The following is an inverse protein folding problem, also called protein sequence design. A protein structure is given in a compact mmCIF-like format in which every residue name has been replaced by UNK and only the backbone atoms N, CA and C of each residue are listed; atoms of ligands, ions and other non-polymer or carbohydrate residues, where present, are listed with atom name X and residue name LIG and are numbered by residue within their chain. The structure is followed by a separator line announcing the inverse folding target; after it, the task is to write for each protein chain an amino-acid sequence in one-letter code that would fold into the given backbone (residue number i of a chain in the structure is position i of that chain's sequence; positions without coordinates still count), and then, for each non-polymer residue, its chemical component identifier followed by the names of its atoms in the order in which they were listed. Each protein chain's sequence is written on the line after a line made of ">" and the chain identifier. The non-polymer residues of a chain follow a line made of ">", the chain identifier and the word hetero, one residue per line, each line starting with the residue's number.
data_IF_870404638089
#
_entry.id   IF_870404638089
#
_cell.length_a   1.000
_cell.length_b   1.000
_cell.length_c   1.000
_cell.angle_alpha   90.00
_cell.angle_beta   90.00
_cell.angle_gamma   90.00
#
_symmetry.space_group_name_H-M   'P 1'
#
loop_
_entity.id
_entity.type
_entity.pdbx_description
1 polymer ?
#
# COMPACT_ATOMS: atom_id res chain seq x y z
N UNK A 1 6.05 14.72 3.99
CA UNK A 1 7.44 15.48 3.91
C UNK A 1 7.95 14.74 2.58
N UNK A 2 7.29 13.55 1.57
CA UNK A 2 7.72 13.15 0.31
C UNK A 2 6.90 14.26 -0.69
N UNK A 3 5.75 14.52 -0.68
CA UNK A 3 4.76 15.58 -0.88
C UNK A 3 5.44 16.56 -1.36
N UNK A 4 5.78 17.06 0.37
CA UNK A 4 6.77 18.87 0.15
C UNK A 4 8.07 18.59 -0.66
N UNK A 5 8.44 17.72 -0.49
CA UNK A 5 9.70 17.46 -1.51
C UNK A 5 9.40 17.36 -2.78
N UNK A 6 8.60 17.03 -3.34
CA UNK A 6 8.16 16.96 -5.00
C UNK A 6 7.26 17.96 -5.17
N UNK A 7 7.22 19.13 -4.32
CA UNK A 7 6.77 20.47 -4.55
C UNK A 7 5.37 20.23 -4.95
N UNK A 8 4.54 19.24 -4.23
CA UNK A 8 3.20 18.60 -4.78
C UNK A 8 2.11 19.23 -3.54
N UNK A 9 1.17 20.00 -3.83
CA UNK A 9 0.02 20.06 -3.23
C UNK A 9 -1.21 18.95 -2.76
N UNK A 10 -1.03 18.43 -1.17
CA UNK A 10 -1.99 17.34 -1.09
C UNK A 10 -3.01 17.80 -0.89
N UNK A 11 -4.11 17.07 -1.05
CA UNK A 11 -5.75 16.99 -1.23
C UNK A 11 -6.34 16.02 -0.50
N UNK A 12 -6.51 16.06 0.30
CA UNK A 12 -7.17 14.93 1.19
C UNK A 12 -8.81 14.68 1.07
N UNK A 13 -8.80 12.97 0.77
CA UNK A 13 -10.17 12.70 0.74
C UNK A 13 -10.40 12.33 1.91
N UNK A 14 -11.32 12.61 2.22
CA UNK A 14 -11.87 12.81 3.98
C UNK A 14 -12.75 11.13 4.01
N UNK A 15 -12.12 10.49 5.00
CA UNK A 15 -13.17 9.39 5.30
C UNK A 15 -13.61 9.82 6.16
N UNK A 16 -15.08 9.44 5.97
CA UNK A 16 -16.01 9.34 7.74
C UNK A 16 -17.12 8.47 7.91
N UNK A 17 -17.04 7.90 8.80
CA UNK A 17 -17.67 7.33 9.48
C UNK A 17 -19.32 6.51 8.69
N UNK A 18 -19.67 5.03 8.85
CA UNK A 18 -19.43 4.26 9.83
C UNK A 18 -18.16 3.38 9.38
N UNK A 19 -17.65 3.36 7.84
CA UNK A 19 -16.89 2.41 7.12
C UNK A 19 -15.73 3.40 7.30
N UNK A 20 -15.47 4.81 7.02
CA UNK A 20 -14.31 5.14 6.74
C UNK A 20 -13.35 4.70 5.21
N UNK A 21 -14.28 4.16 4.39
CA UNK A 21 -13.75 3.81 3.21
C UNK A 21 -13.35 5.38 2.11
N UNK A 22 -13.14 5.15 0.77
CA UNK A 22 -12.85 5.88 -0.04
C UNK A 22 -13.92 6.09 -0.94
N UNK A 23 -14.34 7.44 -1.33
CA UNK A 23 -15.70 7.44 -1.87
C UNK A 23 -15.31 8.37 -2.87
N UNK A 24 -14.25 7.55 -4.05
CA UNK A 24 -14.25 8.16 -5.00
C UNK A 24 -15.20 8.91 -6.09
N UNK A 25 -16.76 9.08 -5.85
CA UNK A 25 -17.37 9.31 -6.96
C UNK A 25 -17.45 11.11 -6.22
N UNK A 26 -16.94 11.53 -5.03
CA UNK A 26 -16.45 12.85 -4.90
C UNK A 26 -15.21 13.90 -4.93
N UNK A 27 -14.70 13.37 -5.03
CA UNK A 27 -13.26 13.62 -6.21
C UNK A 27 -13.95 14.49 -7.45
N UNK A 28 -13.75 15.89 -7.30
CA UNK A 28 -14.43 16.99 -8.51
C UNK A 28 -13.07 16.72 -9.90
N UNK A 29 -13.86 16.75 -10.87
CA UNK A 29 -13.04 16.42 -12.44
C UNK A 29 -11.54 17.39 -11.99
N UNK A 30 -12.14 18.95 -11.61
CA UNK A 30 -10.88 19.31 -11.67
C UNK A 30 -9.39 18.92 -11.08
N UNK A 31 -10.07 18.16 -9.91
CA UNK A 31 -9.16 17.01 -8.94
C UNK A 31 -8.18 16.25 -9.36
N UNK A 32 -9.74 15.59 -10.21
CA UNK A 32 -9.28 14.06 -10.59
C UNK A 32 -7.63 14.36 -11.99
N UNK A 33 -8.15 15.67 -12.50
CA UNK A 33 -7.09 15.39 -14.07
C UNK A 33 -6.09 16.24 -13.64
N UNK A 34 -5.82 16.91 -12.53
CA UNK A 34 -4.76 17.17 -11.75
C UNK A 34 -4.05 16.59 -11.08
N UNK A 35 -4.26 15.59 -10.80
CA UNK A 35 -3.88 14.04 -9.30
C UNK A 35 -2.76 13.49 -10.46
N UNK A 36 -1.77 12.86 -9.70
CA UNK A 36 -0.50 12.78 -10.17
C UNK A 36 -0.17 11.36 -9.41
N UNK A 37 -1.01 11.68 -8.32
CA UNK A 37 -0.38 10.45 -7.27
C UNK A 37 -1.87 10.13 -6.15
N UNK A 38 -2.10 9.44 -6.07
CA UNK A 38 -3.32 8.48 -4.64
C UNK A 38 -2.78 7.73 -3.54
N UNK A 39 -2.77 8.00 -2.80
CA UNK A 39 -2.18 7.03 -1.51
C UNK A 39 -2.96 6.84 -0.40
N UNK A 40 -3.52 5.32 -0.52
CA UNK A 40 -4.34 4.74 0.32
C UNK A 40 -3.79 3.96 1.75
N UNK A 41 -4.39 3.63 2.57
CA UNK A 41 -4.32 2.71 3.25
C UNK A 41 -4.86 1.95 3.63
N UNK A 42 -5.00 0.46 3.46
CA UNK A 42 -5.88 -0.52 4.10
C UNK A 42 -5.32 -1.88 4.39
N UNK A 43 -5.65 -2.83 5.59
CA UNK A 43 -6.29 -1.71 6.56
C UNK A 43 -6.06 -0.77 7.30
N UNK A 44 -6.69 0.16 7.49
CA UNK A 44 -6.54 1.70 7.82
C UNK A 44 -6.01 1.79 9.50
N UNK A 45 -5.04 2.54 9.30
CA UNK A 45 -4.30 3.28 10.78
C UNK A 45 -5.02 4.72 10.70
N UNK A 46 -5.51 5.48 11.75
CA UNK A 46 -6.07 4.29 12.86
C UNK A 46 -7.53 3.59 12.94
N UNK A 47 -8.57 3.50 12.18
CA UNK A 47 -9.86 3.69 12.18
C UNK A 47 -9.71 2.17 12.22
N UNK A 48 -8.76 1.35 11.80
CA UNK A 48 -9.14 -0.51 11.37
C UNK A 48 -9.78 -1.13 10.30
N UNK A 49 -9.85 0.32 9.38
CA UNK A 49 -10.87 -0.12 8.73
C UNK A 49 -10.69 -0.66 7.39
N UNK A 50 -11.39 -1.88 6.87
CA UNK A 50 -10.21 -2.66 5.68
C UNK A 50 -11.38 -2.50 4.34
N UNK A 51 -10.72 -2.28 3.39
CA UNK A 51 -11.36 -1.96 2.01
C UNK A 51 -12.01 -3.43 1.41
N UNK A 52 -13.04 -3.57 0.60
CA UNK A 52 -13.28 -4.16 -0.15
C UNK A 52 -12.49 -4.41 -1.47
N UNK A 53 -12.56 -5.30 -2.34
CA UNK A 53 -12.62 -5.42 -3.57
C UNK A 53 -13.22 -4.44 -4.27
N UNK A 54 -14.55 -4.29 -4.28
CA UNK A 54 -15.10 -3.77 -5.12
C UNK A 54 -14.75 -1.77 -5.12
N UNK A 55 -14.08 -1.10 -3.65
CA UNK A 55 -13.53 0.00 -3.49
C UNK A 55 -12.36 -0.13 -4.14
N UNK A 56 -11.67 -1.02 -4.21
CA UNK A 56 -10.31 -1.28 -5.19
C UNK A 56 -10.59 -1.09 -6.38
N UNK A 57 -11.92 -1.72 -6.93
CA UNK A 57 -12.19 -1.40 -8.50
C UNK A 57 -12.67 -0.60 -9.12
N UNK A 58 -13.58 0.31 -8.07
CA UNK A 58 -13.67 1.78 -7.98
C UNK A 58 -12.86 2.84 -7.95
N UNK A 59 -11.53 2.77 -7.47
CA UNK A 59 -10.24 3.20 -7.53
C UNK A 59 -9.80 3.48 -8.84
N UNK A 60 -9.46 2.03 -9.26
CA UNK A 60 -9.04 1.34 -10.71
C UNK A 60 -9.60 2.12 -11.90
N UNK A 61 -11.31 1.54 -11.86
CA UNK A 61 -11.90 2.28 -12.69
C UNK A 61 -11.68 4.04 -13.07
N UNK A 62 -11.79 4.57 -11.77
CA UNK A 62 -11.69 6.19 -11.72
C UNK A 62 -10.84 6.50 -11.96
N UNK A 63 -9.48 5.79 -12.14
CA UNK A 63 -7.93 6.48 -12.69
C UNK A 63 -7.46 6.18 -13.58
N UNK A 64 -7.81 4.64 -14.44
CA UNK A 64 -6.98 4.12 -15.27
C UNK A 64 -7.10 4.70 -16.75
N UNK A 65 -7.51 5.81 -17.16
CA UNK A 65 -7.72 6.90 -17.88
C UNK A 65 -7.26 8.24 -17.60
N UNK A 66 -5.87 8.10 -16.54
CA UNK A 66 -5.40 9.38 -15.91
C UNK A 66 -3.86 9.42 -16.19
N UNK A 67 -3.54 10.30 -15.63
CA UNK A 67 -1.65 9.59 -15.64
C UNK A 67 -1.61 9.51 -13.85
N UNK A 68 -2.64 9.32 -13.20
CA UNK A 68 -2.20 9.25 -11.58
C UNK A 68 -2.02 7.61 -11.81
N UNK A 69 -1.08 7.51 -10.44
CA UNK A 69 -0.79 6.31 -10.01
C UNK A 69 -1.17 6.36 -8.59
N UNK A 70 -1.79 5.07 -8.27
CA UNK A 70 -2.07 4.57 -6.62
C UNK A 70 -1.01 3.79 -6.11
N UNK A 71 -0.92 4.67 -4.86
CA UNK A 71 0.22 3.67 -3.85
C UNK A 71 -0.85 3.49 -3.05
N UNK A 72 -0.90 1.68 -2.45
CA UNK A 72 -1.45 1.49 -1.53
C UNK A 72 -0.87 0.83 -0.39
N UNK A 73 -0.87 1.74 0.67
CA UNK A 73 -0.04 1.35 2.08
C UNK A 73 -0.11 -0.01 2.53
N UNK A 74 -0.03 -1.35 2.15
CA UNK A 74 -0.50 -2.39 2.77
C UNK A 74 -0.26 -2.95 3.80
N UNK A 75 1.13 -2.30 4.82
CA UNK A 75 1.47 -2.44 5.80
C UNK A 75 0.58 -3.45 6.96
N UNK A 76 -0.50 -3.55 6.96
CA UNK A 76 -1.46 -4.44 7.78
C UNK A 76 -1.66 -5.48 6.65
N UNK A 77 -1.32 -6.10 6.04
CA UNK A 77 -1.68 -6.94 5.10
C UNK A 77 -1.96 -8.61 5.64
N UNK A 78 -1.12 -8.47 6.76
CA UNK A 78 -1.23 -9.88 7.72
C UNK A 78 -2.30 -10.02 8.23
N UNK A 79 -2.73 -8.70 8.84
CA UNK A 79 -4.11 -9.04 10.13
C UNK A 79 -5.32 -9.12 9.34
N UNK A 80 -5.83 -9.96 8.85
CA UNK A 80 -7.32 -10.32 8.44
C UNK A 80 -7.70 -11.44 9.80
N UNK A 81 -8.41 -11.30 10.35
CA UNK A 81 -9.36 -12.09 11.56
C UNK A 81 -10.11 -12.77 10.95
N UNK A 82 -11.39 -12.75 9.51
CA UNK A 82 -12.61 -13.34 9.60
C UNK A 82 -12.07 -13.53 7.89
N UNK A 83 -11.01 -13.00 7.26
CA UNK A 83 -10.36 -13.04 6.04
C UNK A 83 -9.26 -12.56 5.44
N UNK A 84 -8.59 -13.06 4.43
CA UNK A 84 -7.45 -12.21 4.17
C UNK A 84 -8.39 -11.05 3.03
N UNK A 85 -6.75 -9.77 3.58
CA UNK A 85 -7.24 -8.71 3.13
C UNK A 85 -7.08 -8.74 2.06
N UNK A 86 -8.32 -7.85 1.11
CA UNK A 86 -8.12 -7.87 -0.39
C UNK A 86 -6.75 -6.85 -0.92
N UNK A 87 -5.88 -7.39 -1.98
CA UNK A 87 -4.68 -6.76 -2.83
C UNK A 87 -5.52 -6.01 -3.77
N UNK A 88 -4.85 -4.70 -3.84
CA UNK A 88 -5.30 -3.84 -5.59
C UNK A 88 -5.11 -4.84 -6.23
N UNK A 89 -3.94 -5.39 -5.97
CA UNK A 89 -3.44 -6.00 -7.35
C UNK A 89 -4.08 -6.99 -8.01
N UNK A 90 -5.15 -7.65 -7.25
CA UNK A 90 -6.29 -8.51 -7.61
C UNK A 90 -7.21 -8.05 -8.69
N UNK A 91 -7.69 -6.40 -8.79
CA UNK A 91 -7.93 -5.74 -9.61
C UNK A 91 -7.70 -5.79 -11.12
N UNK A 92 -8.45 -6.11 -12.14
CA UNK A 92 -8.14 -5.81 -13.38
C UNK A 92 -7.70 -4.57 -13.64
N UNK A 93 -5.98 -5.02 -14.40
CA UNK A 93 -5.85 -3.52 -14.61
C UNK A 93 -5.11 -2.69 -13.87
N UNK A 94 -4.94 -3.01 -12.77
CA UNK A 94 -4.33 -2.51 -11.53
C UNK A 94 -2.94 -2.47 -11.63
N UNK A 95 -1.95 -3.63 -12.22
CA UNK A 95 -0.62 -3.65 -12.55
C UNK A 95 -0.75 -2.37 -13.31
N UNK A 96 -1.13 -1.93 -14.36
CA UNK A 96 -0.67 -0.72 -14.89
C UNK A 96 -1.02 0.76 -14.40
N UNK A 97 -1.15 1.08 -13.21
CA UNK A 97 -1.20 2.23 -12.38
C UNK A 97 -1.22 1.93 -10.90
N UNK A 98 -1.25 0.58 -10.17
CA UNK A 98 -0.42 0.65 -9.01
C UNK A 98 0.75 -0.19 -8.34
N UNK A 99 1.15 0.29 -7.27
CA UNK A 99 1.55 -0.35 -6.60
C UNK A 99 1.29 -0.86 -4.85
N UNK A 100 1.58 -1.84 -4.41
CA UNK A 100 1.33 -2.03 -3.23
C UNK A 100 3.30 -1.92 -2.31
N UNK A 101 3.01 -1.06 -1.15
CA UNK A 101 3.78 -1.64 -0.59
C UNK A 101 3.75 -2.16 0.94
N UNK A 102 4.63 -3.41 1.13
CA UNK A 102 4.42 -3.91 2.22
C UNK A 102 5.39 -3.85 3.54
N UNK A 103 5.06 -4.17 4.48
CA UNK A 103 6.26 -3.86 5.66
C UNK A 103 6.22 -5.56 6.62
N UNK A 104 6.86 -5.76 6.53
CA UNK A 104 7.69 -6.99 7.74
C UNK A 104 7.50 -6.57 9.03
N UNK A 105 7.30 -5.59 9.26
CA UNK A 105 7.43 -4.41 11.08
C UNK A 105 5.97 -4.96 11.63
N UNK A 106 4.91 -5.33 10.91
CA UNK A 106 3.84 -5.30 11.72
C UNK A 106 3.65 -7.16 11.59
N UNK A 107 3.27 -7.43 10.76
CA UNK A 107 2.98 -9.15 10.46
C UNK A 107 3.90 -10.31 10.85
N UNK A 108 4.93 -9.75 11.14
CA UNK A 108 6.44 -10.57 11.26
C UNK A 108 7.10 -10.08 12.77
N UNK A 109 6.56 -8.91 12.98
CA UNK A 109 7.12 -8.21 14.24
C UNK A 109 8.37 -7.81 14.33
N UNK A 110 8.63 -7.66 13.40
CA UNK A 110 9.94 -7.33 12.79
C UNK A 110 10.38 -5.61 12.76
N UNK A 111 9.79 -4.85 13.03
CA UNK A 111 9.97 -3.70 13.16
C UNK A 111 11.09 -2.92 13.51
N UNK A 112 11.77 -3.39 14.41
CA UNK A 112 13.35 -2.80 14.51
C UNK A 112 13.99 -3.09 13.37
N UNK A 113 14.19 -3.74 12.26
CA UNK A 113 14.85 -4.71 11.34
C UNK A 113 14.76 -3.46 9.80
N UNK A 114 13.65 -2.98 9.85
CA UNK A 114 13.08 -1.20 9.08
C UNK A 114 13.29 -2.15 7.53
N UNK A 115 12.55 -3.39 7.70
CA UNK A 115 12.33 -3.90 5.85
C UNK A 115 10.59 -3.83 5.55
N UNK A 116 10.73 -3.11 4.18
CA UNK A 116 9.79 -3.55 3.43
C UNK A 116 9.88 -4.27 1.90
N UNK A 117 8.60 -3.87 1.27
CA UNK A 117 9.10 -4.17 -0.28
C UNK A 117 7.49 -3.57 -0.85
N UNK A 118 8.25 -3.55 -2.12
CA UNK A 118 6.85 -2.60 -2.83
C UNK A 118 6.69 -3.82 -4.02
N UNK A 119 5.14 -4.17 -4.93
CA UNK A 119 4.98 -4.91 -5.96
C UNK A 119 4.17 -4.25 -6.62
N UNK A 120 4.23 -4.05 -7.98
CA UNK A 120 2.88 -3.50 -8.82
C UNK A 120 3.83 -3.17 -10.14
N UNK A 121 2.79 -2.19 -10.43
CA UNK A 121 3.29 -1.01 -11.87
C UNK A 121 5.17 -0.96 -12.00
N UNK A 122 5.33 -1.67 -13.24
CA UNK A 122 7.06 -1.64 -13.08
C UNK A 122 7.13 -0.29 -13.48
N UNK A 123 6.93 0.78 -13.61
CA UNK A 123 7.52 2.36 -14.17
C UNK A 123 7.70 2.94 -12.75
N UNK A 124 6.76 2.56 -11.41
CA UNK A 124 6.81 2.65 -10.51
C UNK A 124 7.76 2.40 -9.53
N UNK A 125 7.99 0.65 -9.82
CA UNK A 125 8.98 -0.10 -8.90
C UNK A 125 10.39 0.22 -9.23
N UNK A 126 10.85 0.71 -11.09
CA UNK A 126 12.33 1.10 -11.85
C UNK A 126 11.81 2.98 -10.93
N UNK A 127 10.77 3.73 -11.10
CA UNK A 127 11.21 4.81 -10.47
C UNK A 127 11.84 4.82 -9.02
N UNK A 128 11.29 3.96 -8.02
CA UNK A 128 11.82 3.66 -6.59
C UNK A 128 12.82 3.15 -6.61
N UNK A 129 13.24 1.91 -7.66
CA UNK A 129 15.27 1.66 -7.77
C UNK A 129 15.82 2.62 -7.71
N UNK A 130 15.60 3.58 -8.99
CA UNK A 130 16.50 4.61 -9.31
C UNK A 130 16.68 5.47 -7.88
N UNK A 131 15.64 5.53 -7.57
CA UNK A 131 16.04 6.91 -6.31
C UNK A 131 16.04 6.51 -5.31
N UNK A 132 16.00 5.06 -4.64
CA UNK A 132 17.26 4.71 -3.68
C UNK A 132 18.53 4.17 -4.30
N UNK A 133 18.87 4.05 -5.10
CA UNK A 133 19.91 3.51 -5.56
C UNK A 133 21.18 4.74 -5.51
N UNK A 134 20.28 5.95 -5.47
CA UNK A 134 20.94 7.33 -5.12
C UNK A 134 20.80 7.89 -4.18
N UNK A 135 19.75 7.44 -3.51
CA UNK A 135 19.68 8.00 -1.69
C UNK A 135 20.39 6.73 -1.00
N UNK A 136 20.32 5.78 -1.11
CA UNK A 136 20.40 5.07 0.19
C UNK A 136 21.51 3.86 0.49
N UNK A 137 21.85 3.95 -0.78
CA UNK A 137 22.89 2.71 -1.47
C UNK A 137 22.99 1.29 -1.68
N UNK A 138 21.78 0.86 -0.77
CA UNK A 138 20.86 -0.32 -0.56
C UNK A 138 20.62 -0.86 0.88
N UNK A 139 20.04 -1.81 0.68
CA UNK A 139 20.28 -2.78 2.10
C UNK A 139 21.26 -3.18 2.29
N UNK A 140 21.07 -3.91 3.75
CA UNK A 140 22.57 -4.72 4.02
C UNK A 140 21.78 -5.80 4.13
N UNK A 141 22.33 -6.74 3.20
CA UNK A 141 22.57 -8.28 2.75
C UNK A 141 21.55 -9.28 3.27
N UNK A 142 22.45 -9.33 4.55
CA UNK A 142 21.79 -10.02 5.85
C UNK A 142 20.34 -9.64 6.29
N UNK A 143 20.16 -8.53 6.33
CA UNK A 143 18.77 -8.08 6.39
C UNK A 143 17.77 -8.47 5.07
N UNK A 144 17.71 -8.40 4.41
CA UNK A 144 17.54 -8.93 3.03
C UNK A 144 17.23 -10.72 3.07
N UNK A 145 18.33 -11.37 3.32
CA UNK A 145 18.18 -12.85 3.61
C UNK A 145 17.48 -13.10 4.70
N UNK A 146 17.13 -12.57 5.81
CA UNK A 146 16.43 -12.63 6.81
C UNK A 146 14.82 -12.53 6.43
N UNK A 147 14.32 -11.18 5.70
CA UNK A 147 13.32 -10.75 5.46
C UNK A 147 12.71 -12.19 4.14
N UNK A 148 13.53 -12.27 3.49
CA UNK A 148 13.61 -13.81 2.19
C UNK A 148 13.07 -14.94 3.39
N UNK A 149 14.13 -14.93 4.44
CA UNK A 149 13.47 -16.28 5.15
C UNK A 149 12.19 -16.00 5.70
N UNK A 150 11.94 -15.11 6.60
CA UNK A 150 11.11 -14.81 7.32
C UNK A 150 9.36 -15.37 6.36
N UNK A 151 9.63 -14.49 4.95
CA UNK A 151 8.34 -14.34 4.08
C UNK A 151 8.32 -16.15 3.59
N UNK A 152 8.90 -16.82 3.56
CA UNK A 152 9.17 -18.53 3.31
C UNK A 152 8.47 -19.38 4.23
N UNK A 153 8.92 -19.08 5.82
CA UNK A 153 9.20 -19.78 6.46
C UNK A 153 8.08 -19.95 7.74
N UNK A 154 7.60 -18.71 7.68
CA UNK A 154 6.65 -18.20 9.38
C UNK A 154 5.12 -17.85 9.11
N UNK A 155 4.84 -18.33 7.99
CA UNK A 155 3.06 -18.37 7.84
C UNK A 155 2.28 -18.33 9.17
N UNK A 156 2.90 -20.17 10.10
CA UNK A 156 2.21 -20.04 11.45
C UNK A 156 2.40 -18.89 12.58
N UNK A 157 3.68 -18.47 11.83
CA UNK A 157 3.93 -17.69 13.36
C UNK A 157 2.68 -16.20 12.67
N UNK A 158 2.68 -15.70 11.41
CA UNK A 158 1.15 -14.77 11.21
C UNK A 158 0.10 -15.47 11.46
N UNK A 159 -0.15 -16.43 11.69
CA UNK A 159 -1.56 -16.87 12.46
C UNK A 159 -2.09 -16.75 13.90
N UNK A 160 -0.72 -17.41 14.27
CA UNK A 160 -0.23 -16.93 15.40
C UNK A 160 -0.03 -15.74 16.22
N UNK A 161 -0.01 -14.76 15.20
CA UNK A 161 -0.09 -12.83 15.85
C UNK A 161 -1.84 -12.69 15.40
N UNK A 162 -2.05 -13.13 14.46
CA UNK A 162 -3.61 -12.62 14.32
C UNK A 162 -4.71 -13.43 15.28
N UNK A 163 -4.49 -14.61 15.80
CA UNK A 163 -4.92 -15.17 16.93
C UNK A 163 -4.80 -14.67 18.33
N UNK A 164 -3.55 -13.64 18.39
CA UNK A 164 -2.98 -12.80 19.54
C UNK A 164 -3.98 -11.54 19.96
N UNK A 165 -4.47 -11.15 18.44
CA UNK A 165 -4.99 -9.81 18.42
C UNK A 165 -6.59 -9.67 18.42
N UNK A 166 -7.00 -11.05 18.07
CA UNK A 166 -8.66 -11.47 17.50
C UNK A 166 -9.40 -11.13 18.88
#
# INVERSE_FOLDING_TARGET
>A
AGVQLADAIPKKLNLTAPDYLSKWQQISQDVLLNTRLVYLTYPNNPTGSVATLEVFKEAVTQFQNTKTKIVHDFAYSAFGFDSKNPSILQVDGAKELAVEIYSLSKGYNMSGFRVGFAVGNKDIIQALKKYQSHTHAGMFGALQDTASYALNHYDAFLEQQNNKFR
#
